data_IF_384268002031
#
_entry.id   IF_384268002031
#
_cell.length_a   1.000
_cell.length_b   1.000
_cell.length_c   1.000
_cell.angle_alpha   90.00
_cell.angle_beta   90.00
_cell.angle_gamma   90.00
#
_symmetry.space_group_name_H-M   'P 1'
#
loop_
_entity.id
_entity.type
_entity.pdbx_description
1 polymer ?
#
# COMPACT_ATOMS: atom_id res chain seq x y z
N UNK A 1 13.66 -30.59 -51.31
CA UNK A 1 14.39 -31.28 -50.93
C UNK A 1 14.09 -31.03 -49.19
N UNK A 2 13.15 -32.59 -49.30
CA UNK A 2 13.20 -32.64 -47.28
C UNK A 2 12.26 -31.98 -46.48
N UNK A 3 11.00 -32.43 -46.16
CA UNK A 3 9.99 -33.65 -45.89
C UNK A 3 9.34 -33.88 -44.84
N UNK A 4 8.28 -34.41 -45.34
CA UNK A 4 7.10 -34.45 -44.55
C UNK A 4 7.28 -35.69 -43.29
N UNK A 5 7.12 -35.45 -42.28
CA UNK A 5 7.04 -36.56 -41.45
C UNK A 5 5.89 -36.25 -40.06
N UNK A 6 4.60 -37.04 -40.57
CA UNK A 6 3.53 -37.66 -39.87
C UNK A 6 3.75 -38.33 -39.11
N UNK A 7 3.56 -38.60 -37.94
CA UNK A 7 3.86 -39.60 -36.62
C UNK A 7 2.45 -39.01 -35.96
N UNK A 8 1.82 -40.09 -36.53
CA UNK A 8 0.34 -40.38 -35.92
C UNK A 8 0.95 -41.69 -34.57
N UNK A 9 1.23 -40.55 -33.53
CA UNK A 9 1.28 -41.45 -32.20
C UNK A 9 -0.38 -41.54 -31.84
N UNK A 10 -0.41 -42.99 -32.11
CA UNK A 10 -1.23 -44.23 -31.41
C UNK A 10 -1.57 -44.12 -30.34
N UNK A 11 -2.12 -43.00 -29.72
CA UNK A 11 -2.07 -43.61 -27.92
C UNK A 11 -3.18 -44.21 -28.03
N UNK A 12 -2.88 -45.50 -27.52
CA UNK A 12 -3.88 -46.51 -26.70
C UNK A 12 -4.58 -46.23 -26.08
N UNK A 13 -5.60 -46.42 -26.12
CA UNK A 13 -7.10 -45.83 -24.70
C UNK A 13 -6.92 -47.68 -24.22
N UNK A 14 -5.69 -47.37 -23.06
CA UNK A 14 -6.47 -48.59 -21.78
C UNK A 14 -6.47 -47.09 -20.38
N UNK A 15 -8.09 -48.09 -20.21
CA UNK A 15 -8.86 -46.81 -19.35
C UNK A 15 -7.94 -47.29 -17.59
N UNK A 16 -7.77 -45.87 -17.58
CA UNK A 16 -7.77 -45.45 -16.18
C UNK A 16 -7.53 -43.81 -15.72
N UNK A 17 -8.19 -43.06 -16.28
CA UNK A 17 -7.90 -41.42 -15.91
C UNK A 17 -8.91 -41.75 -14.32
N UNK A 18 -7.83 -42.02 -13.63
CA UNK A 18 -8.74 -41.33 -12.02
C UNK A 18 -8.84 -40.18 -12.05
N UNK A 19 -10.10 -39.94 -11.73
CA UNK A 19 -10.35 -38.46 -11.41
C UNK A 19 -9.92 -38.09 -9.85
N UNK A 20 -8.97 -37.52 -10.49
CA UNK A 20 -8.60 -36.60 -9.15
C UNK A 20 -9.71 -35.29 -8.73
N UNK A 21 -10.84 -34.99 -7.59
CA UNK A 21 -11.01 -34.27 -7.51
C UNK A 21 -10.83 -32.89 -7.97
N UNK A 22 -11.15 -32.36 -9.10
CA UNK A 22 -10.76 -30.85 -9.11
C UNK A 22 -11.67 -30.92 -7.60
N UNK A 23 -10.52 -30.14 -6.41
CA UNK A 23 -10.82 -29.26 -5.49
C UNK A 23 -11.60 -27.96 -5.65
N UNK A 24 -12.86 -27.56 -5.64
CA UNK A 24 -13.26 -26.27 -5.89
C UNK A 24 -13.07 -25.71 -4.47
N UNK A 25 -11.70 -25.08 -4.35
CA UNK A 25 -11.06 -24.36 -3.49
C UNK A 25 -12.58 -23.24 -3.25
N UNK A 26 -13.28 -23.53 -2.82
CA UNK A 26 -13.95 -22.62 -2.07
C UNK A 26 -13.07 -21.37 -1.07
N UNK A 27 -12.73 -21.04 -1.62
CA UNK A 27 -12.09 -19.87 -0.69
C UNK A 27 -12.86 -18.94 -0.05
N UNK A 28 -13.23 -19.61 1.27
CA UNK A 28 -13.59 -19.15 2.57
C UNK A 28 -13.25 -17.58 2.31
N UNK A 29 -14.03 -16.39 1.24
CA UNK A 29 -13.92 -15.00 2.07
C UNK A 29 -13.96 -14.76 3.66
N UNK A 30 -12.77 -15.13 4.43
CA UNK A 30 -13.01 -14.45 5.59
C UNK A 30 -12.77 -13.51 5.19
N UNK A 31 -13.62 -12.27 6.45
CA UNK A 31 -13.88 -10.69 5.87
C UNK A 31 -12.22 -10.40 5.82
N UNK A 32 -11.82 -9.67 4.76
CA UNK A 32 -10.55 -8.66 5.11
C UNK A 32 -10.42 -8.37 6.17
N UNK A 33 -10.10 -8.87 7.73
CA UNK A 33 -9.80 -7.50 8.52
C UNK A 33 -9.50 -6.12 8.34
N UNK A 34 -10.03 -5.00 8.45
CA UNK A 34 -9.94 -3.83 7.97
C UNK A 34 -9.35 -3.31 9.48
N UNK A 35 -8.59 -2.84 8.96
CA UNK A 35 -8.19 -1.05 10.26
C UNK A 35 -9.71 -0.69 10.85
N UNK A 36 -9.75 -0.14 12.15
CA UNK A 36 -10.50 0.25 12.60
C UNK A 36 -10.56 2.10 12.04
N UNK A 37 -11.66 2.30 11.46
CA UNK A 37 -12.13 2.94 10.91
C UNK A 37 -12.74 3.89 11.88
N UNK A 38 -12.78 3.87 12.94
CA UNK A 38 -13.34 4.95 14.00
C UNK A 38 -12.74 6.84 13.42
N UNK A 39 -11.43 7.09 13.12
CA UNK A 39 -10.67 7.81 12.50
C UNK A 39 -10.37 8.70 11.02
N UNK A 40 -11.68 7.86 10.31
CA UNK A 40 -11.84 8.08 8.90
C UNK A 40 -12.18 9.44 8.47
N UNK A 41 -12.91 10.58 9.62
CA UNK A 41 -13.47 11.62 9.55
C UNK A 41 -12.86 12.55 9.77
N UNK A 42 -11.62 12.33 10.27
CA UNK A 42 -10.61 13.42 10.53
C UNK A 42 -10.58 14.58 9.66
N UNK A 43 -10.44 15.76 9.81
CA UNK A 43 -9.86 16.57 9.13
C UNK A 43 -8.27 16.99 8.68
N UNK A 44 -8.10 16.31 7.41
CA UNK A 44 -6.75 16.04 7.14
C UNK A 44 -6.08 17.76 6.71
N UNK A 45 -7.34 18.32 6.41
CA UNK A 45 -6.88 19.90 5.53
C UNK A 45 -6.62 21.24 7.15
N UNK A 46 -7.43 20.67 8.31
CA UNK A 46 -7.13 21.20 9.53
C UNK A 46 -5.93 20.72 9.65
N UNK A 47 -5.37 19.79 9.78
CA UNK A 47 -4.01 19.05 10.14
C UNK A 47 -2.61 19.78 9.51
N UNK A 48 -3.44 19.63 8.20
CA UNK A 48 -2.01 20.17 7.10
C UNK A 48 -1.92 21.58 6.94
N UNK A 49 -3.03 22.12 7.38
CA UNK A 49 -2.71 23.64 7.29
C UNK A 49 -2.35 24.19 8.33
N UNK A 50 -2.00 23.62 9.82
CA UNK A 50 -1.70 24.06 10.87
C UNK A 50 -0.59 23.33 11.62
N UNK A 51 0.47 24.11 11.45
CA UNK A 51 1.74 24.08 11.59
C UNK A 51 2.10 23.23 13.29
N UNK A 52 1.04 23.72 14.24
CA UNK A 52 1.26 23.06 15.51
C UNK A 52 0.52 21.78 15.55
N UNK A 53 -0.15 21.58 14.43
CA UNK A 53 -1.55 20.19 14.99
C UNK A 53 -0.44 19.17 13.81
N UNK A 54 0.07 19.25 12.34
CA UNK A 54 1.44 18.33 11.89
C UNK A 54 2.14 18.17 12.91
N UNK A 55 2.93 19.31 13.45
CA UNK A 55 4.23 19.12 14.21
C UNK A 55 4.06 17.90 15.29
N UNK A 56 3.01 18.34 16.13
CA UNK A 56 2.08 16.92 16.94
C UNK A 56 1.55 15.62 16.66
N UNK A 57 1.50 15.70 15.83
CA UNK A 57 0.99 14.35 14.88
C UNK A 57 2.69 13.89 14.44
N UNK A 58 3.64 14.57 13.55
CA UNK A 58 4.86 13.97 13.25
C UNK A 58 5.67 13.66 14.42
N UNK A 59 5.86 14.46 15.59
CA UNK A 59 6.20 13.79 16.90
C UNK A 59 5.91 12.83 17.68
N UNK A 60 4.33 12.84 17.61
CA UNK A 60 3.86 11.30 18.25
C UNK A 60 4.58 9.96 17.13
N UNK A 61 4.18 10.48 16.06
CA UNK A 61 4.73 9.42 14.97
C UNK A 61 6.20 8.96 15.08
N UNK A 62 7.09 9.72 15.11
CA UNK A 62 8.46 9.77 15.83
C UNK A 62 9.07 9.07 17.30
N UNK A 63 7.75 9.08 17.62
CA UNK A 63 7.95 8.52 19.39
C UNK A 63 8.42 9.76 20.16
N UNK A 64 8.34 11.17 19.46
CA UNK A 64 9.36 11.88 20.72
C UNK A 64 7.66 12.82 21.12
N UNK A 65 7.07 12.86 20.90
CA UNK A 65 6.04 13.60 21.89
C UNK A 65 4.77 12.61 22.14
N UNK A 66 3.88 13.13 22.44
CA UNK A 66 2.41 12.56 23.03
C UNK A 66 1.99 12.54 21.39
N UNK A 67 0.90 11.52 21.70
CA UNK A 67 0.17 11.03 20.95
C UNK A 67 -1.68 11.12 21.00
N UNK A 68 -2.44 11.84 20.88
CA UNK A 68 -3.51 11.53 20.52
C UNK A 68 -4.03 10.23 20.34
N UNK A 69 -5.54 9.86 20.85
CA UNK A 69 -5.55 8.62 20.23
C UNK A 69 -5.98 8.27 19.05
N UNK A 70 -6.08 9.16 18.11
CA UNK A 70 -6.21 9.14 16.48
C UNK A 70 -4.57 8.46 15.95
N UNK A 71 -4.08 9.34 16.59
CA UNK A 71 -2.52 9.49 15.92
C UNK A 71 -1.82 8.19 16.76
N UNK A 72 -2.13 7.52 18.04
CA UNK A 72 -1.54 7.29 18.79
C UNK A 72 -1.84 5.65 17.37
N UNK A 73 -3.27 5.69 17.33
CA UNK A 73 -3.97 4.65 16.78
C UNK A 73 -2.99 4.21 14.99
N UNK A 74 -2.63 5.31 14.39
CA UNK A 74 -1.88 5.31 13.28
C UNK A 74 -0.65 4.91 13.63
N UNK A 75 0.15 5.29 14.66
CA UNK A 75 1.14 4.95 15.13
C UNK A 75 1.73 3.22 14.79
N UNK A 76 0.43 3.08 15.46
CA UNK A 76 0.50 1.88 15.93
C UNK A 76 0.51 0.29 14.63
N UNK A 77 -0.43 1.09 13.44
CA UNK A 77 -0.84 0.45 12.54
C UNK A 77 0.33 0.38 11.23
N UNK A 78 1.06 1.81 11.72
CA UNK A 78 1.40 2.24 10.46
C UNK A 78 2.94 1.32 9.86
N UNK A 79 3.41 0.27 10.50
CA UNK A 79 4.72 -0.54 10.40
C UNK A 79 4.00 -1.81 9.18
N UNK A 80 2.90 -2.14 9.91
CA UNK A 80 1.73 -3.27 9.05
C UNK A 80 1.47 -2.63 7.74
N UNK A 81 0.91 -1.26 7.70
CA UNK A 81 0.49 -0.72 6.37
C UNK A 81 1.60 -0.25 5.48
N UNK A 82 2.49 0.37 5.91
CA UNK A 82 4.07 0.35 4.76
C UNK A 82 4.22 -1.22 4.30
N UNK A 83 4.46 -2.18 5.28
CA UNK A 83 4.87 -3.31 4.61
C UNK A 83 4.19 -3.96 3.44
N UNK A 84 2.91 -3.74 4.12
CA UNK A 84 1.59 -4.79 3.43
C UNK A 84 1.02 -3.87 2.45
N UNK A 85 1.93 -3.10 1.70
CA UNK A 85 1.15 -1.25 0.93
C UNK A 85 -0.93 -1.47 1.51
N UNK A 86 -0.82 -1.24 2.27
CA UNK A 86 -2.01 -0.55 3.02
C UNK A 86 -2.73 -1.77 2.67
N UNK A 87 -2.93 -3.08 2.74
CA UNK A 87 -3.86 -3.73 2.20
C UNK A 87 -5.53 -3.71 3.15
N UNK A 88 -5.06 -3.44 4.23
CA UNK A 88 -6.29 -3.57 5.57
C UNK A 88 -6.75 -1.95 5.76
N UNK A 89 -6.22 -1.52 5.11
CA UNK A 89 -6.93 0.09 4.98
C UNK A 89 -7.97 0.51 3.39
N UNK A 90 -8.76 1.42 4.84
CA UNK A 90 -10.00 1.84 4.38
C UNK A 90 -9.91 2.43 2.75
N UNK A 91 -11.32 2.86 2.21
CA UNK A 91 -11.01 3.97 1.19
C UNK A 91 -10.44 5.12 1.40
N UNK A 92 -11.17 5.30 2.92
CA UNK A 92 -10.68 6.13 3.24
C UNK A 92 -9.34 6.90 3.81
N UNK A 93 -8.94 5.87 4.58
CA UNK A 93 -7.33 6.27 4.78
C UNK A 93 -6.43 6.15 3.95
N UNK A 94 -6.74 5.41 2.73
CA UNK A 94 -6.22 5.71 1.24
C UNK A 94 -5.91 6.43 0.90
N UNK A 95 -6.56 7.57 0.94
CA UNK A 95 -7.09 8.47 0.07
C UNK A 95 -6.03 9.54 1.15
N UNK A 96 -6.10 9.56 2.21
CA UNK A 96 -5.88 10.27 3.65
C UNK A 96 -4.41 10.21 3.64
N UNK A 97 -3.82 8.80 3.33
CA UNK A 97 -2.47 8.32 3.93
C UNK A 97 -1.42 9.05 2.58
N UNK A 98 -1.95 9.13 1.08
CA UNK A 98 -1.71 9.59 0.00
C UNK A 98 -1.50 10.99 0.44
N UNK A 99 -2.92 11.35 0.84
CA UNK A 99 -2.60 13.03 0.71
C UNK A 99 -1.33 13.62 1.65
N UNK A 100 -1.74 13.14 2.73
CA UNK A 100 -0.67 13.54 3.60
C UNK A 100 1.04 13.08 3.51
N UNK A 101 1.31 11.96 2.92
CA UNK A 101 2.32 11.39 2.40
C UNK A 101 3.19 12.67 1.16
N UNK A 102 2.48 12.59 0.63
CA UNK A 102 2.93 13.34 -0.65
C UNK A 102 3.26 14.99 -0.08
N UNK A 103 2.15 15.41 0.79
CA UNK A 103 2.45 16.96 1.67
C UNK A 103 3.52 16.85 2.29
N UNK A 104 3.88 15.62 3.06
CA UNK A 104 5.12 15.57 3.92
C UNK A 104 6.50 15.77 3.02
N UNK A 105 6.38 15.28 1.92
CA UNK A 105 7.20 14.70 1.12
C UNK A 105 7.51 16.08 0.12
N UNK A 106 6.71 16.81 -0.13
CA UNK A 106 7.13 18.07 -0.77
C UNK A 106 7.31 19.37 0.08
N UNK A 107 6.67 19.56 0.65
CA UNK A 107 6.47 20.67 1.74
C UNK A 107 6.90 20.22 2.87
N UNK A 108 7.50 19.31 3.75
CA UNK A 108 7.89 18.73 5.20
C UNK A 108 9.37 18.00 5.19
N UNK A 109 9.75 18.13 4.20
CA UNK A 109 11.32 17.17 3.78
C UNK A 109 12.18 16.46 4.98
N UNK A 110 12.11 17.12 6.00
CA UNK A 110 13.15 17.20 7.27
C UNK A 110 11.66 16.05 8.14
N UNK A 111 10.27 16.48 8.21
CA UNK A 111 9.72 16.10 9.03
C UNK A 111 9.31 13.99 8.03
N UNK A 112 9.83 14.30 7.05
CA UNK A 112 9.14 12.81 6.21
C UNK A 112 10.42 12.29 6.58
N UNK A 113 11.77 12.85 6.11
CA UNK A 113 12.72 11.94 6.50
C UNK A 113 12.74 11.04 7.66
N UNK A 114 12.40 12.02 9.17
CA UNK A 114 12.21 11.37 10.22
C UNK A 114 11.71 10.44 10.19
N UNK A 115 10.17 10.48 9.81
CA UNK A 115 9.48 9.08 9.44
C UNK A 115 9.69 8.21 8.42
N UNK A 116 9.88 8.61 7.52
CA UNK A 116 10.62 7.25 6.63
C UNK A 116 11.94 6.24 7.06
N UNK A 117 13.02 7.25 8.04
CA UNK A 117 13.99 6.20 8.94
C UNK A 117 13.27 5.32 9.56
N UNK A 118 11.94 5.80 10.12
CA UNK A 118 11.16 4.50 11.05
C UNK A 118 10.35 3.43 10.59
N UNK A 119 9.40 4.05 9.24
CA UNK A 119 8.73 3.09 8.81
C UNK A 119 9.19 2.56 7.47
N UNK A 120 9.88 3.35 6.32
CA UNK A 120 10.21 2.84 5.34
C UNK A 120 11.86 3.26 4.80
N UNK A 121 12.90 1.95 5.96
CA UNK A 121 14.14 2.88 5.42
C UNK A 121 14.66 2.39 4.50
N UNK A 122 14.24 1.90 3.38
CA UNK A 122 14.34 1.94 1.92
C UNK A 122 13.67 3.11 1.11
N UNK A 123 13.10 4.21 1.43
CA UNK A 123 12.64 4.81 0.42
C UNK A 123 11.56 4.29 -0.38
N UNK A 124 11.45 3.83 -0.46
CA UNK A 124 10.70 2.48 -1.64
C UNK A 124 9.56 3.78 -1.84
N UNK A 125 8.48 4.14 -0.85
CA UNK A 125 7.43 5.19 -1.33
C UNK A 125 7.61 6.68 -1.92
N UNK A 126 8.87 6.86 -1.17
CA UNK A 126 9.29 8.72 -1.97
C UNK A 126 9.76 8.45 -2.96
N UNK A 127 10.34 7.63 -3.44
CA UNK A 127 11.11 7.02 -4.62
C UNK A 127 9.86 6.87 -5.80
N UNK A 128 8.76 5.71 -5.97
CA UNK A 128 7.80 5.58 -6.40
C UNK A 128 7.09 7.15 -6.91
N UNK A 129 6.83 7.88 -5.54
CA UNK A 129 6.11 8.85 -5.78
C UNK A 129 6.95 10.20 -7.01
N UNK A 130 8.15 10.17 -6.49
CA UNK A 130 8.89 11.46 -7.12
C UNK A 130 9.06 10.97 -8.69
N UNK A 131 9.06 9.61 -8.96
CA UNK A 131 9.17 9.07 -10.55
C UNK A 131 7.95 9.45 -10.99
N UNK A 132 6.49 9.22 -10.62
CA UNK A 132 5.23 9.22 -10.97
C UNK A 132 5.30 11.10 -11.27
N UNK A 133 5.30 11.77 -10.30
CA UNK A 133 5.64 12.86 -10.65
C UNK A 133 6.36 13.58 -11.84
N UNK A 134 7.92 13.35 -11.61
CA UNK A 134 8.40 13.87 -12.61
C UNK A 134 7.34 13.31 -14.17
N UNK A 135 7.14 11.70 -14.02
CA UNK A 135 6.21 11.55 -15.73
C UNK A 135 5.43 11.91 -15.97
N UNK A 136 4.00 12.58 -15.02
CA UNK A 136 3.19 13.60 -15.34
C UNK A 136 3.53 14.79 -15.39
N UNK A 137 4.34 15.58 -14.73
CA UNK A 137 5.09 16.97 -15.55
C UNK A 137 5.24 16.84 -17.38
N UNK A 138 5.88 15.66 -17.52
CA UNK A 138 6.32 15.47 -19.29
C UNK A 138 5.39 15.44 -20.23
N UNK A 139 3.72 15.18 -19.35
CA UNK A 139 2.52 14.50 -20.10
C UNK A 139 1.94 15.68 -20.55
N UNK A 140 1.85 16.66 -19.51
CA UNK A 140 1.01 17.93 -18.99
C UNK A 140 2.05 18.99 -20.32
N UNK A 141 2.98 18.58 -20.18
CA UNK A 141 3.96 19.77 -21.53
C UNK A 141 3.69 19.43 -22.70
N UNK A 142 3.43 18.47 -23.08
CA UNK A 142 2.95 18.04 -24.47
C UNK A 142 1.55 18.36 -25.23
#
# INVERSE_FOLDING_TARGET
MFGRTIIFGLFLMTGLVQSHPTTNSAEATTPRETYDTKFDNIDIDEILGSERLLKNYVNCLAREGPCTPDGKMLQEILPDAVSTDCVKCSPKQKIGSERVTHYLIDNKPQDWERLERLYDPQGSYRKAYLEQKAEGTKESEK
#
